data_IF_303597628186
#
_entry.id   IF_303597628186
#
_cell.length_a   1.000
_cell.length_b   1.000
_cell.length_c   1.000
_cell.angle_alpha   90.00
_cell.angle_beta   90.00
_cell.angle_gamma   90.00
#
_symmetry.space_group_name_H-M   'P 1'
#
loop_
_entity.id
_entity.type
_entity.pdbx_description
1 polymer ?
#
# COMPACT_ATOMS: atom_id res chain seq x y z
N UNK A 1 0.00 -13.54 -7.89
CA UNK A 1 0.34 -13.77 -6.40
C UNK A 1 -0.68 -13.73 -5.60
N UNK A 2 -0.60 -14.35 -4.49
CA UNK A 2 -1.68 -14.54 -3.58
C UNK A 2 -2.36 -13.31 -2.60
N UNK A 3 -3.36 -13.26 -2.28
CA UNK A 3 -3.48 -12.25 -0.57
C UNK A 3 -2.87 -12.32 -0.05
N UNK A 4 -2.22 -13.29 0.67
CA UNK A 4 -1.69 -13.06 1.81
C UNK A 4 -0.12 -13.23 1.56
N UNK A 5 0.49 -13.08 0.95
CA UNK A 5 1.95 -12.78 0.45
C UNK A 5 1.75 -11.09 -0.32
N UNK A 6 0.93 -10.90 -0.38
CA UNK A 6 0.85 -9.07 -0.90
C UNK A 6 0.71 -8.50 0.34
N UNK A 7 -0.15 -9.15 1.52
CA UNK A 7 -0.37 -8.10 2.73
C UNK A 7 0.63 -8.26 3.51
N UNK A 8 1.71 -9.60 3.32
CA UNK A 8 2.72 -9.53 4.35
C UNK A 8 4.04 -8.47 3.83
N UNK A 9 4.06 -8.74 2.37
CA UNK A 9 4.78 -7.35 1.72
C UNK A 9 4.61 -5.80 2.16
N UNK A 10 2.86 -5.98 1.88
CA UNK A 10 2.02 -4.71 2.34
C UNK A 10 3.16 -4.32 3.93
N UNK A 11 2.76 -5.34 5.06
CA UNK A 11 3.15 -4.84 6.36
C UNK A 11 4.23 -4.90 6.49
N UNK A 12 5.65 -5.13 5.88
CA UNK A 12 7.06 -5.06 6.29
C UNK A 12 7.07 -3.21 5.35
N UNK A 13 6.61 -2.96 4.34
CA UNK A 13 6.59 -1.24 3.50
C UNK A 13 6.11 -0.63 4.58
N UNK A 14 5.13 -0.60 5.19
CA UNK A 14 4.03 0.05 5.97
C UNK A 14 4.92 0.25 7.18
N UNK A 15 5.12 -0.97 7.84
CA UNK A 15 6.97 -0.85 8.90
C UNK A 15 7.96 0.22 8.22
N UNK A 16 8.30 0.03 7.39
CA UNK A 16 9.43 0.52 6.83
C UNK A 16 9.14 2.03 6.78
N UNK A 17 8.25 2.25 6.19
CA UNK A 17 8.20 3.81 5.42
C UNK A 17 7.43 4.75 6.68
N UNK A 18 6.64 4.41 7.92
CA UNK A 18 6.37 5.18 8.79
C UNK A 18 7.08 4.54 9.92
N UNK A 19 8.05 3.79 9.68
CA UNK A 19 8.55 3.75 11.05
C UNK A 19 7.89 3.24 12.47
N UNK A 20 7.11 2.44 12.04
CA UNK A 20 5.67 1.86 13.15
C UNK A 20 5.55 0.53 12.73
N UNK A 21 6.20 -0.48 13.72
CA UNK A 21 6.01 -1.73 13.78
C UNK A 21 4.68 -1.97 14.04
N UNK A 22 3.87 -1.12 15.12
CA UNK A 22 2.73 -1.85 15.34
C UNK A 22 1.92 -1.36 14.40
N UNK A 23 1.38 -1.30 13.22
CA UNK A 23 0.60 -0.97 12.18
C UNK A 23 0.45 -2.48 11.79
N UNK A 24 -0.64 -2.54 11.86
CA UNK A 24 -1.76 -3.84 11.42
C UNK A 24 -2.32 -3.49 10.41
N UNK A 25 -1.94 -4.49 9.01
CA UNK A 25 -2.39 -3.98 7.32
C UNK A 25 -3.43 -4.79 7.45
N UNK A 26 -4.71 -3.82 7.17
CA UNK A 26 -5.70 -4.65 6.79
C UNK A 26 -6.41 -4.22 5.72
N UNK A 27 -7.22 -5.04 4.82
CA UNK A 27 -8.22 -4.23 3.83
C UNK A 27 -9.29 -3.02 4.24
N UNK A 28 -9.38 -2.88 5.43
CA UNK A 28 -9.99 -2.03 5.70
C UNK A 28 -9.04 -0.48 6.47
N UNK A 29 -7.79 -0.65 6.31
CA UNK A 29 -6.37 -0.12 6.66
C UNK A 29 -6.66 1.31 6.05
N UNK A 30 -7.41 2.71 6.09
CA UNK A 30 -6.86 3.71 5.50
C UNK A 30 -5.76 4.78 6.09
N UNK A 31 -5.57 5.87 5.31
CA UNK A 31 -4.98 6.58 5.82
C UNK A 31 -5.31 7.37 6.98
N UNK A 32 -6.39 7.63 7.63
CA UNK A 32 -7.02 8.36 8.64
C UNK A 32 -6.26 7.35 10.04
N UNK A 33 -6.31 6.24 10.00
CA UNK A 33 -6.21 4.75 10.91
C UNK A 33 -4.31 5.18 11.20
N UNK A 34 -3.81 5.95 9.52
CA UNK A 34 -2.19 5.61 10.06
C UNK A 34 -1.58 6.92 10.28
N UNK A 35 -0.90 7.31 11.33
CA UNK A 35 -0.24 8.77 11.48
C UNK A 35 0.48 8.73 10.54
N UNK A 36 0.49 10.12 10.19
CA UNK A 36 1.84 9.97 9.22
C UNK A 36 1.28 9.86 7.45
N UNK A 37 0.49 9.17 7.62
CA UNK A 37 0.16 9.07 6.08
C UNK A 37 -0.73 10.21 5.43
N UNK A 38 -0.20 11.04 4.82
CA UNK A 38 -0.41 12.31 4.36
C UNK A 38 0.03 11.84 2.57
N UNK A 39 -0.36 12.96 1.91
CA UNK A 39 -0.62 13.27 0.27
C UNK A 39 0.96 12.62 -0.13
N UNK A 40 2.00 12.92 0.36
CA UNK A 40 3.67 12.94 0.05
C UNK A 40 4.34 11.54 0.93
N UNK A 41 3.08 10.80 1.64
CA UNK A 41 3.76 9.75 2.59
C UNK A 41 2.58 8.79 1.54
N UNK A 42 1.68 8.99 0.61
CA UNK A 42 1.04 8.15 -0.21
C UNK A 42 1.77 7.90 -1.56
N UNK A 43 2.38 8.95 -2.25
CA UNK A 43 3.07 9.04 -3.17
C UNK A 43 4.55 8.44 -2.74
N UNK A 44 5.19 8.41 -2.02
CA UNK A 44 6.58 7.46 -1.65
C UNK A 44 5.74 6.19 -1.38
N UNK A 45 4.71 5.85 -0.90
CA UNK A 45 4.20 4.26 -0.85
C UNK A 45 3.75 3.70 -1.61
N UNK A 46 3.48 4.23 -2.64
CA UNK A 46 3.12 3.73 -4.03
C UNK A 46 4.53 3.58 -5.04
N UNK A 47 5.15 4.53 -4.79
CA UNK A 47 6.46 4.30 -5.40
C UNK A 47 7.49 3.16 -4.92
N UNK A 48 7.32 2.63 -3.70
CA UNK A 48 7.68 1.79 -2.49
C UNK A 48 7.41 0.46 -3.37
N UNK A 49 5.79 0.86 -3.25
CA UNK A 49 5.19 -0.60 -4.56
C UNK A 49 5.79 -1.01 -5.67
N UNK A 50 5.70 -0.05 -6.72
CA UNK A 50 5.32 -0.17 -7.92
C UNK A 50 7.46 -1.00 -7.87
N UNK A 51 8.21 -0.56 -7.14
CA UNK A 51 9.33 -1.18 -7.17
C UNK A 51 9.58 -2.63 -6.31
N UNK A 52 9.31 -2.82 -5.57
CA UNK A 52 9.23 -4.24 -4.50
C UNK A 52 8.12 -5.06 -5.35
N UNK A 53 6.95 -4.76 -6.11
CA UNK A 53 6.23 -5.91 -7.20
C UNK A 53 6.52 -6.12 -8.07
N UNK A 54 6.94 -4.96 -8.44
CA UNK A 54 7.31 -4.65 -10.41
C UNK A 54 6.62 -4.33 -10.91
N UNK A 55 5.43 -3.51 -10.90
CA UNK A 55 4.18 -3.01 -11.59
C UNK A 55 3.78 -1.61 -11.83
N UNK A 56 3.33 -1.46 -12.41
CA UNK A 56 3.04 0.23 -12.95
C UNK A 56 1.71 0.22 -12.50
N UNK A 57 1.23 1.62 -12.18
CA UNK A 57 -0.16 2.13 -11.51
C UNK A 57 -0.12 3.71 -12.48
N UNK A 58 -1.60 3.95 -13.08
CA UNK A 58 -1.42 5.26 -13.65
C UNK A 58 -1.85 6.27 -12.58
N UNK A 59 -1.81 7.28 -12.77
CA UNK A 59 -2.56 8.46 -11.83
C UNK A 59 -3.74 8.06 -11.29
N UNK A 60 -4.59 7.89 -12.17
CA UNK A 60 -6.04 7.68 -11.89
C UNK A 60 -6.20 6.43 -11.19
N UNK A 61 -4.98 5.90 -11.33
CA UNK A 61 -5.76 4.42 -10.76
C UNK A 61 -5.34 4.62 -9.05
N UNK A 62 -4.07 5.59 -9.08
CA UNK A 62 -3.84 6.19 -8.08
C UNK A 62 -4.59 6.86 -7.15
N UNK A 63 -5.12 7.91 -7.74
CA UNK A 63 -5.86 8.64 -7.05
C UNK A 63 -7.27 8.19 -6.62
N UNK A 64 -7.44 7.09 -7.01
CA UNK A 64 -9.10 6.19 -6.74
C UNK A 64 -8.82 5.04 -5.59
N UNK A 65 -7.55 5.11 -4.91
CA UNK A 65 -7.85 3.94 -3.74
C UNK A 65 -7.86 4.64 -2.57
N UNK A 66 -8.94 3.98 -1.71
CA UNK A 66 -8.81 5.04 -0.33
C UNK A 66 -8.73 4.04 0.99
N UNK A 67 -8.74 2.78 0.58
CA UNK A 67 -8.39 1.81 1.70
C UNK A 67 -7.22 0.96 1.14
N UNK A 68 -6.32 0.12 1.95
CA UNK A 68 -5.37 -0.83 1.28
C UNK A 68 -5.95 -1.93 0.65
N UNK A 69 -7.57 -2.67 1.04
CA UNK A 69 -8.03 -3.84 0.23
C UNK A 69 -7.82 -3.37 -1.20
N UNK A 70 -8.43 -1.84 -1.72
CA UNK A 70 -8.29 -1.13 -3.15
C UNK A 70 -6.90 -1.16 -3.73
N UNK A 71 -5.68 -1.04 -2.94
CA UNK A 71 -4.17 -1.60 -3.35
C UNK A 71 -4.27 -2.52 -3.30
N UNK A 72 -4.58 -3.24 -2.69
CA UNK A 72 -3.93 -4.91 -2.87
C UNK A 72 -4.73 -5.74 -4.07
N UNK A 73 -6.08 -5.53 -3.89
CA UNK A 73 -6.87 -5.95 -5.68
C UNK A 73 -5.93 -5.39 -6.39
N UNK A 74 -5.30 -3.89 -6.70
CA UNK A 74 -4.63 -3.57 -7.77
C UNK A 74 -3.33 -3.96 -8.14
N UNK A 75 -2.71 -4.29 -6.61
CA UNK A 75 -1.56 -5.04 -7.02
C UNK A 75 -2.01 -6.43 -7.45
N UNK A 76 -2.77 -7.25 -7.29
CA UNK A 76 -2.79 -8.73 -7.71
C UNK A 76 -3.49 -8.86 -8.77
N UNK A 77 -4.15 -7.57 -9.36
CA UNK A 77 -4.50 -7.41 -11.16
C UNK A 77 -3.23 -7.49 -11.91
N UNK A 78 -2.28 -7.32 -11.42
CA UNK A 78 -1.07 -6.71 -12.23
C UNK A 78 0.06 -7.35 -11.67
N UNK A 79 0.17 -8.08 -10.81
CA UNK A 79 1.36 -8.63 -10.23
C UNK A 79 1.51 -10.63 -11.18
#
# INVERSE_FOLDING_TARGET
MDQEAIYEKLTEIFHDLFDDDSIVVTPELTAKDVEGWDSLAHIRLIITIEKAFKVKFSTTEIAKLEKVGDLAALIQSRA
#
